data_IF_941872871078
#
_entry.id   IF_941872871078
#
_cell.length_a   1.000
_cell.length_b   1.000
_cell.length_c   1.000
_cell.angle_alpha   90.00
_cell.angle_beta   90.00
_cell.angle_gamma   90.00
#
_symmetry.space_group_name_H-M   'P 1'
#
loop_
_entity.id
_entity.type
_entity.pdbx_description
1 polymer ?
#
# COMPACT_ATOMS: atom_id res chain seq x y z
N UNK A 1 -20.56 -18.38 -15.56
CA UNK A 1 -20.50 -17.96 -15.65
C UNK A 1 -20.37 -17.60 -14.14
N UNK A 2 -20.65 -17.04 -13.92
CA UNK A 2 -20.33 -16.98 -12.41
C UNK A 2 -19.09 -16.29 -12.35
N UNK A 3 -18.01 -16.77 -13.05
CA UNK A 3 -16.57 -16.40 -12.82
C UNK A 3 -16.48 -14.35 -12.93
N UNK A 4 -16.98 -14.29 -13.99
CA UNK A 4 -17.30 -12.17 -14.01
C UNK A 4 -18.32 -12.17 -13.13
N UNK A 5 -18.87 -12.43 -12.37
CA UNK A 5 -19.83 -12.09 -11.03
C UNK A 5 -18.89 -11.77 -9.95
N UNK A 6 -18.00 -13.33 -10.03
CA UNK A 6 -17.14 -13.15 -8.43
C UNK A 6 -16.00 -12.38 -8.58
N UNK A 7 -15.47 -12.17 -9.76
CA UNK A 7 -14.55 -10.86 -9.81
C UNK A 7 -14.89 -9.48 -9.69
N UNK A 8 -16.22 -9.23 -10.05
CA UNK A 8 -16.56 -7.97 -10.41
C UNK A 8 -17.12 -7.73 -8.71
N UNK A 9 -18.12 -8.87 -7.92
CA UNK A 9 -17.76 -8.20 -6.84
C UNK A 9 -16.43 -8.44 -5.68
N UNK A 10 -15.43 -9.11 -6.39
CA UNK A 10 -13.99 -8.91 -5.60
C UNK A 10 -13.15 -7.79 -6.03
N UNK A 11 -13.33 -6.86 -6.56
CA UNK A 11 -12.58 -5.83 -7.02
C UNK A 11 -12.40 -4.91 -6.02
N UNK A 12 -13.35 -4.55 -5.47
CA UNK A 12 -13.54 -3.59 -3.91
C UNK A 12 -12.79 -4.68 -2.71
N UNK A 13 -12.69 -5.58 -3.09
CA UNK A 13 -12.27 -6.47 -1.42
C UNK A 13 -10.73 -6.73 -1.88
N UNK A 14 -10.14 -7.57 -3.12
CA UNK A 14 -8.89 -7.42 -3.68
C UNK A 14 -8.43 -5.60 -2.96
N UNK A 15 -9.04 -4.79 -3.09
CA UNK A 15 -8.13 -3.48 -3.27
C UNK A 15 -8.15 -3.22 -1.62
N UNK A 16 -9.04 -3.30 -1.15
CA UNK A 16 -9.00 -3.37 0.37
C UNK A 16 -7.75 -4.71 1.14
N UNK A 17 -7.26 -5.44 0.48
CA UNK A 17 -6.85 -6.84 1.05
C UNK A 17 -5.24 -6.41 0.64
N UNK A 18 -5.21 -5.60 -0.64
CA UNK A 18 -3.82 -4.89 -0.76
C UNK A 18 -3.36 -3.82 0.34
N UNK A 19 -4.10 -3.16 -0.06
CA UNK A 19 -4.45 -1.54 1.06
C UNK A 19 -3.81 -2.52 3.00
N UNK A 20 -4.57 -3.24 3.24
CA UNK A 20 -4.26 -3.89 4.32
C UNK A 20 -2.79 -4.53 4.64
N UNK A 21 -2.36 -5.14 3.41
CA UNK A 21 -1.34 -5.88 3.28
C UNK A 21 -0.24 -4.47 3.79
N UNK A 22 -0.13 -3.68 2.59
CA UNK A 22 0.81 -2.60 2.27
C UNK A 22 0.68 -2.02 3.49
N UNK A 23 -0.46 -1.93 4.64
CA UNK A 23 -0.35 -0.67 5.55
C UNK A 23 0.49 -1.72 7.03
N UNK A 24 0.30 -3.01 6.76
CA UNK A 24 0.68 -4.06 7.83
C UNK A 24 2.59 -3.46 7.23
N UNK A 25 2.73 -3.28 6.40
CA UNK A 25 4.23 -3.23 5.50
C UNK A 25 4.78 -1.79 6.09
N UNK A 26 4.12 -1.02 6.08
CA UNK A 26 4.14 0.39 6.69
C UNK A 26 4.47 0.46 7.97
N UNK A 27 3.78 -0.10 8.71
CA UNK A 27 3.47 -0.56 10.39
C UNK A 27 5.46 -0.72 10.63
N UNK A 28 5.59 -1.55 9.69
CA UNK A 28 7.02 -2.35 10.01
C UNK A 28 8.39 -1.23 10.04
N UNK A 29 8.08 -0.19 8.81
CA UNK A 29 8.81 0.54 8.88
C UNK A 29 8.79 1.68 9.97
N UNK A 30 7.52 1.65 10.51
CA UNK A 30 7.93 2.79 11.80
C UNK A 30 7.94 2.27 12.90
N UNK A 31 7.36 1.06 13.36
CA UNK A 31 8.23 -0.13 14.28
C UNK A 31 9.68 -0.26 14.11
N UNK A 32 10.38 -0.05 13.21
CA UNK A 32 11.61 0.41 13.36
C UNK A 32 12.54 1.71 13.22
N UNK A 33 11.52 2.65 13.09
CA UNK A 33 12.28 4.10 12.94
C UNK A 33 13.79 4.73 13.94
N UNK A 34 14.09 3.41 14.95
CA UNK A 34 15.51 3.72 15.18
C UNK A 34 16.44 3.27 14.01
N UNK A 35 16.17 2.66 13.43
CA UNK A 35 17.26 2.53 11.65
C UNK A 35 17.33 3.74 10.89
N UNK A 36 18.83 3.97 11.55
CA UNK A 36 19.00 5.36 10.38
C UNK A 36 18.98 4.89 9.07
N UNK A 37 18.74 4.14 8.55
CA UNK A 37 18.27 3.85 6.76
C UNK A 37 17.20 4.14 6.62
N UNK A 38 16.38 4.41 7.96
CA UNK A 38 14.41 4.62 7.75
C UNK A 38 15.04 6.23 8.37
N UNK A 39 15.69 7.03 8.13
CA UNK A 39 15.25 8.42 8.94
C UNK A 39 14.68 9.41 7.70
N UNK A 40 14.27 8.69 6.49
CA UNK A 40 13.67 9.66 5.71
C UNK A 40 12.43 8.98 5.14
N UNK A 41 12.28 7.42 5.30
CA UNK A 41 11.24 6.59 4.91
C UNK A 41 10.61 6.49 6.15
N UNK A 42 10.28 6.82 6.86
CA UNK A 42 9.74 7.00 8.40
C UNK A 42 8.78 7.60 8.06
N UNK A 43 8.95 9.17 7.74
CA UNK A 43 7.76 10.13 7.52
C UNK A 43 6.94 9.64 6.64
N UNK A 44 6.98 9.09 5.42
CA UNK A 44 6.45 8.94 4.39
C UNK A 44 5.21 7.58 4.48
N UNK A 45 6.33 6.59 5.73
CA UNK A 45 5.32 5.39 6.01
C UNK A 45 4.16 5.67 6.27
N UNK A 46 4.63 6.74 7.82
CA UNK A 46 3.37 7.24 8.77
C UNK A 46 2.65 7.81 8.39
N UNK A 47 2.86 8.87 6.99
CA UNK A 47 1.51 9.42 5.92
C UNK A 47 0.67 8.53 5.67
N UNK A 48 1.96 7.22 5.21
CA UNK A 48 1.43 6.36 4.07
C UNK A 48 0.08 5.51 4.37
N UNK A 49 0.64 4.91 6.40
CA UNK A 49 -0.26 4.13 6.94
C UNK A 49 -1.62 5.05 7.26
N UNK A 50 -1.88 6.12 7.62
CA UNK A 50 -3.01 6.95 7.72
C UNK A 50 -3.50 6.82 6.05
N UNK A 51 -3.07 7.49 5.37
CA UNK A 51 -3.95 6.90 4.26
C UNK A 51 -4.57 5.51 3.81
N UNK A 52 -3.69 4.59 4.35
CA UNK A 52 -4.42 3.11 4.07
C UNK A 52 -5.65 2.83 5.48
N UNK A 53 -5.30 3.67 6.45
CA UNK A 53 -6.49 3.92 7.37
C UNK A 53 -7.76 4.57 6.44
N UNK A 54 -7.72 5.81 6.04
CA UNK A 54 -8.68 6.22 5.50
C UNK A 54 -9.49 5.57 4.28
N UNK A 55 -8.69 4.78 3.50
CA UNK A 55 -9.11 4.31 2.61
C UNK A 55 -9.98 2.86 2.65
N UNK A 56 -9.32 2.16 4.03
CA UNK A 56 -10.23 1.03 4.74
C UNK A 56 -11.24 1.84 5.11
N UNK A 57 -11.67 3.01 5.91
CA UNK A 57 -12.36 3.09 6.73
C UNK A 57 -13.74 3.67 5.06
N UNK A 58 -13.09 4.29 4.05
CA UNK A 58 -13.86 4.68 2.85
C UNK A 58 -14.90 3.23 2.61
N UNK A 59 -13.95 2.18 2.62
CA UNK A 59 -14.56 0.67 1.97
C UNK A 59 -16.04 0.11 3.07
N UNK A 60 -15.60 0.55 4.05
CA UNK A 60 -17.26 0.83 4.80
C UNK A 60 -18.33 1.77 5.03
N UNK A 61 -17.63 2.65 3.76
CA UNK A 61 -19.57 3.70 3.64
C UNK A 61 -19.56 3.45 2.30
N UNK A 62 -18.41 3.41 1.05
CA UNK A 62 -18.88 3.45 -0.05
C UNK A 62 -18.24 1.79 -0.72
N UNK A 63 -19.01 1.66 -2.08
CA UNK A 63 -19.18 0.29 -2.52
C UNK A 63 -17.53 0.36 -2.90
N UNK A 64 -16.90 1.18 -3.04
CA UNK A 64 -15.15 1.18 -3.41
C UNK A 64 -14.89 2.40 -3.13
N UNK A 65 -13.60 2.25 -2.89
CA UNK A 65 -12.38 3.02 -2.65
C UNK A 65 -12.52 4.27 -3.86
N UNK A 66 -12.18 5.16 -3.34
CA UNK A 66 -12.36 6.89 -4.16
C UNK A 66 -10.79 6.33 -4.57
N UNK A 67 -11.41 6.49 -6.17
CA UNK A 67 -9.68 6.47 -6.81
C UNK A 67 -8.67 7.65 -7.34
N UNK A 68 -8.74 9.01 -6.41
CA UNK A 68 -8.16 9.98 -6.80
C UNK A 68 -7.29 9.31 -5.56
N UNK A 69 -8.26 9.27 -4.21
CA UNK A 69 -7.13 8.77 -3.06
C UNK A 69 -6.77 8.04 -2.97
N UNK A 70 -7.11 6.22 -4.31
CA UNK A 70 -6.31 5.49 -4.25
C UNK A 70 -5.28 6.02 -4.60
N UNK A 71 -4.93 6.89 -6.20
CA UNK A 71 -4.38 7.16 -6.63
C UNK A 71 -2.94 7.83 -5.55
N UNK A 72 -3.76 8.51 -4.90
CA UNK A 72 -2.50 9.08 -4.09
C UNK A 72 -1.50 8.67 -3.06
N UNK A 73 -2.48 7.67 -2.27
CA UNK A 73 -2.05 6.33 -1.70
C UNK A 73 -0.62 5.66 -2.55
N UNK A 74 -1.08 5.67 -3.79
CA UNK A 74 0.22 4.93 -4.64
C UNK A 74 1.30 5.85 -4.87
N UNK A 75 0.78 7.11 -5.17
CA UNK A 75 2.15 8.45 -5.12
C UNK A 75 2.84 7.93 -3.56
N UNK A 76 1.96 8.25 -2.59
CA UNK A 76 3.31 8.36 -1.36
C UNK A 76 3.81 6.57 -1.30
N UNK A 77 3.63 5.33 -2.12
CA UNK A 77 4.32 4.26 -1.64
C UNK A 77 5.23 4.39 -2.39
N UNK A 78 5.39 5.28 -3.62
CA UNK A 78 6.89 5.23 -4.33
C UNK A 78 7.45 6.14 -3.29
N UNK A 79 7.26 7.21 -2.96
CA UNK A 79 8.30 8.23 -2.26
C UNK A 79 8.79 7.11 -0.85
N UNK A 80 8.07 6.15 -0.14
CA UNK A 80 8.29 5.17 0.72
C UNK A 80 9.26 3.98 -0.04
N UNK A 81 9.05 3.62 -0.95
CA UNK A 81 9.59 2.85 -1.21
C UNK A 81 11.18 3.42 -2.43
N UNK A 82 11.01 4.61 -2.69
CA UNK A 82 12.37 5.23 -2.78
C UNK A 82 13.34 5.36 -1.89
N UNK A 83 12.61 5.18 -0.46
CA UNK A 83 13.61 5.92 0.70
C UNK A 83 13.81 3.98 1.36
N UNK A 84 13.62 3.24 0.91
CA UNK A 84 13.70 1.75 1.85
C UNK A 84 14.93 1.35 0.94
N UNK A 85 15.84 1.70 -0.07
CA UNK A 85 17.14 1.00 -0.55
C UNK A 85 18.20 0.57 0.34
N UNK A 86 18.21 0.98 1.27
CA UNK A 86 19.44 0.94 2.38
C UNK A 86 18.87 -0.14 3.17
N UNK A 87 17.69 0.09 3.68
CA UNK A 87 17.36 -0.80 4.54
C UNK A 87 17.76 -2.32 4.66
N UNK A 88 18.18 -3.15 5.11
CA UNK A 88 18.37 -4.67 5.51
C UNK A 88 17.40 -5.47 6.45
N UNK A 89 18.43 -6.95 5.95
CA UNK A 89 17.29 -7.53 6.86
C UNK A 89 16.11 -8.14 6.19
N UNK A 90 15.36 -9.45 6.96
CA UNK A 90 14.38 -10.15 6.38
C UNK A 90 13.10 -9.10 6.18
N UNK A 91 13.07 -8.63 7.31
CA UNK A 91 11.60 -7.29 7.29
C UNK A 91 12.09 -6.46 6.50
N UNK A 92 12.67 -5.93 6.36
CA UNK A 92 13.08 -5.22 5.19
C UNK A 92 12.94 -5.62 3.86
N UNK A 93 13.25 -6.60 3.57
CA UNK A 93 13.15 -7.17 2.15
C UNK A 93 11.40 -7.80 1.73
N UNK A 94 11.13 -8.42 3.13
CA UNK A 94 9.52 -8.27 2.68
C UNK A 94 8.52 -7.30 2.67
N UNK A 95 8.92 -6.32 3.48
CA UNK A 95 8.02 -4.42 3.15
C UNK A 95 8.54 -3.98 1.98
N UNK A 96 9.57 -4.17 1.54
CA UNK A 96 9.37 -3.84 0.00
C UNK A 96 9.08 -4.85 -0.72
N UNK A 97 9.25 -5.93 -0.88
CA UNK A 97 8.42 -6.67 -1.96
C UNK A 97 6.88 -6.56 -1.99
N UNK A 98 6.53 -6.24 -0.62
CA UNK A 98 4.87 -6.10 -0.70
C UNK A 98 4.70 -4.80 -0.92
N UNK A 99 5.40 -3.63 -0.83
CA UNK A 99 5.26 -2.27 -1.44
C UNK A 99 5.50 -2.17 -2.90
N UNK A 100 6.43 -3.15 -3.60
CA UNK A 100 6.48 -2.93 -4.78
C UNK A 100 5.79 -3.91 -5.73
N UNK A 101 5.16 -4.97 -5.40
CA UNK A 101 3.84 -5.37 -5.72
C UNK A 101 2.79 -4.85 -6.05
N UNK A 102 2.11 -4.39 -4.77
CA UNK A 102 1.18 -2.86 -4.55
C UNK A 102 1.19 -1.86 -5.88
N UNK A 103 2.43 -1.29 -5.53
CA UNK A 103 2.94 -0.32 -7.11
C UNK A 103 2.98 -1.35 -8.43
N UNK A 104 3.23 -2.37 -8.62
CA UNK A 104 3.32 -3.15 -10.02
C UNK A 104 1.91 -3.40 -10.45
N UNK A 105 1.06 -3.86 -9.67
CA UNK A 105 -0.38 -3.97 -9.66
C UNK A 105 -1.11 -2.75 -10.02
N UNK A 106 -0.94 -1.53 -9.57
CA UNK A 106 -1.80 -0.50 -9.48
C UNK A 106 -1.17 -0.40 -10.84
N UNK A 107 -0.26 -0.10 -11.62
CA UNK A 107 0.72 0.25 -12.58
C UNK A 107 -0.23 -0.42 -13.67
N UNK A 108 -0.15 -1.92 -13.43
CA UNK A 108 -0.34 -2.54 -14.46
C UNK A 108 -1.76 -1.97 -14.96
N UNK A 109 -3.04 -1.96 -13.67
CA UNK A 109 -3.99 -2.07 -13.84
C UNK A 109 -4.70 -0.33 -14.66
N UNK A 110 -3.28 0.33 -14.49
CA UNK A 110 -3.62 2.02 -15.23
C UNK A 110 -3.78 1.70 -16.83
N UNK A 111 -2.46 0.56 -17.10
CA UNK A 111 -2.09 0.40 -18.75
C UNK A 111 -3.72 0.01 -19.53
N UNK A 112 -3.80 0.15 -20.57
CA UNK A 112 -4.92 -0.17 -21.44
C UNK A 112 -4.22 -0.47 -22.72
#
# INVERSE_FOLDING_TARGET
MTVGSVLSMKAGESQAKDVEKVQIALSQIVMNRREKALNYAVNYASLGYDMAGNLLAQRGILSQMDPEAFHEFYVQLLYVANNLSYWRGDTAKQVRTTIKDFIKKYQKSQRR
#
